data_IF_708045087955
#
_entry.id   IF_708045087955
#
_cell.length_a   1.000
_cell.length_b   1.000
_cell.length_c   1.000
_cell.angle_alpha   90.00
_cell.angle_beta   90.00
_cell.angle_gamma   90.00
#
_symmetry.space_group_name_H-M   'P 1'
#
loop_
_entity.id
_entity.type
_entity.pdbx_description
1 polymer ?
#
# COMPACT_ATOMS: atom_id res chain seq x y z
N UNK A 1 -1.62 6.80 -27.87
CA UNK A 1 -0.75 7.66 -27.20
C UNK A 1 -1.18 7.28 -25.88
N UNK A 2 -0.32 6.67 -25.18
CA UNK A 2 -0.33 5.99 -23.67
C UNK A 2 0.73 7.40 -22.86
N UNK A 3 0.19 7.36 -22.48
CA UNK A 3 0.72 8.96 -21.48
C UNK A 3 1.26 8.30 -20.43
N UNK A 4 2.47 8.28 -20.45
CA UNK A 4 3.45 7.61 -19.39
C UNK A 4 3.50 8.23 -18.21
N UNK A 5 2.41 8.05 -17.48
CA UNK A 5 2.42 9.05 -16.10
C UNK A 5 3.53 8.55 -14.79
N UNK A 6 5.00 9.83 -15.50
CA UNK A 6 6.12 10.43 -14.86
C UNK A 6 5.50 10.08 -13.50
N UNK A 7 5.21 8.91 -12.07
CA UNK A 7 4.66 9.72 -10.93
C UNK A 7 6.12 10.40 -10.58
N UNK A 8 6.00 10.38 -9.60
CA UNK A 8 7.58 11.13 -8.27
C UNK A 8 7.63 9.81 -7.84
N UNK A 9 8.97 9.60 -7.30
CA UNK A 9 8.99 8.22 -6.55
C UNK A 9 8.03 8.10 -5.19
N UNK A 10 7.14 7.97 -5.30
CA UNK A 10 6.16 7.98 -3.47
C UNK A 10 6.38 6.81 -2.98
N UNK A 11 7.40 6.44 -1.76
CA UNK A 11 7.67 5.85 -0.68
C UNK A 11 7.45 5.61 -0.04
N UNK A 12 7.18 4.65 0.64
CA UNK A 12 6.63 4.73 2.23
C UNK A 12 7.04 3.63 2.97
N UNK A 13 7.60 3.66 3.84
CA UNK A 13 7.61 2.35 5.45
C UNK A 13 7.39 2.60 6.48
N UNK A 14 6.31 1.78 6.60
CA UNK A 14 5.99 1.43 8.20
C UNK A 14 5.86 0.05 8.55
N UNK A 15 6.07 0.76 10.36
CA UNK A 15 6.24 -0.44 11.24
C UNK A 15 4.48 -1.05 11.26
N UNK A 16 5.27 -2.34 11.17
CA UNK A 16 3.64 -3.74 11.52
C UNK A 16 3.78 -4.42 12.69
N UNK A 17 2.96 -5.28 13.15
CA UNK A 17 3.18 -5.83 14.86
C UNK A 17 4.15 -7.22 14.53
N UNK A 18 4.42 -7.10 15.59
CA UNK A 18 5.62 -8.61 15.60
C UNK A 18 6.90 -8.19 14.78
N UNK A 19 7.26 -6.96 14.80
CA UNK A 19 8.60 -6.09 14.73
C UNK A 19 8.98 -6.57 13.37
N UNK A 20 7.71 -6.59 12.22
CA UNK A 20 7.83 -6.61 10.72
C UNK A 20 8.00 -5.02 9.86
N UNK A 21 8.63 -5.00 9.28
CA UNK A 21 8.28 -3.22 8.45
C UNK A 21 7.90 -3.42 6.90
N UNK A 22 7.14 -2.71 6.32
CA UNK A 22 7.12 -2.90 4.67
C UNK A 22 7.32 -1.37 4.29
N UNK A 23 7.73 -1.72 3.42
CA UNK A 23 7.67 -0.64 2.43
C UNK A 23 6.90 -0.23 1.26
N UNK A 24 6.17 0.29 1.02
CA UNK A 24 5.35 0.84 -0.15
C UNK A 24 6.11 1.82 -1.05
N UNK A 25 5.85 1.20 -2.42
CA UNK A 25 6.31 2.02 -3.40
C UNK A 25 5.70 1.94 -4.89
N UNK A 26 5.56 3.27 -5.31
CA UNK A 26 4.50 3.47 -6.37
C UNK A 26 5.98 3.79 -7.65
N UNK A 27 5.78 2.91 -8.86
CA UNK A 27 6.59 3.28 -9.72
C UNK A 27 5.94 3.43 -11.20
N UNK A 28 6.38 2.89 -12.97
CA UNK A 28 6.36 2.94 -13.41
C UNK A 28 5.05 1.34 -13.69
N UNK A 29 5.29 0.54 -13.28
CA UNK A 29 4.58 -1.04 -12.97
C UNK A 29 3.83 -0.78 -12.01
N UNK A 30 3.18 0.21 -11.31
CA UNK A 30 2.58 0.16 -10.20
C UNK A 30 2.94 0.19 -8.71
N UNK A 31 2.03 -0.37 -7.74
CA UNK A 31 2.20 -0.30 -6.73
C UNK A 31 3.32 -1.87 -6.61
N UNK A 32 4.75 -1.46 -5.33
CA UNK A 32 5.62 -2.56 -5.26
C UNK A 32 5.68 -2.45 -3.65
N UNK A 33 5.99 -3.78 -3.16
CA UNK A 33 5.70 -3.81 -1.69
C UNK A 33 7.72 -4.37 -1.25
N UNK A 34 8.03 -3.99 -0.39
CA UNK A 34 9.54 -4.42 0.16
C UNK A 34 9.30 -5.17 1.49
N UNK A 35 9.66 -6.12 1.88
CA UNK A 35 9.50 -6.71 3.53
C UNK A 35 10.63 -6.90 4.29
N UNK A 36 10.95 -6.10 5.25
CA UNK A 36 12.25 -6.11 6.13
C UNK A 36 11.56 -6.84 7.98
N UNK A 37 12.46 -7.99 8.43
CA UNK A 37 13.87 -7.96 7.77
C UNK A 37 13.46 -9.13 6.57
N UNK A 38 12.71 -10.08 6.67
CA UNK A 38 12.14 -10.93 5.30
C UNK A 38 10.93 -11.25 5.37
N UNK A 39 10.43 -11.61 4.36
CA UNK A 39 9.07 -12.03 4.36
C UNK A 39 8.33 -12.16 5.25
N UNK A 40 7.34 -11.77 6.06
CA UNK A 40 6.34 -12.40 7.09
C UNK A 40 5.70 -14.21 6.77
N UNK A 41 6.50 -14.62 7.77
CA UNK A 41 5.68 -15.94 7.72
C UNK A 41 5.54 -16.63 9.17
N UNK A 42 3.94 -16.67 9.84
CA UNK A 42 3.34 -17.45 10.93
C UNK A 42 2.98 -18.35 10.76
N UNK A 43 3.67 -19.04 11.96
CA UNK A 43 3.20 -20.51 12.35
C UNK A 43 1.18 -20.15 12.81
N UNK A 44 1.29 -19.16 13.68
CA UNK A 44 -0.05 -19.05 14.60
C UNK A 44 -1.09 -18.47 13.40
N UNK A 45 -2.22 -19.03 13.17
CA UNK A 45 -3.36 -18.06 12.69
C UNK A 45 -3.28 -16.78 12.87
N UNK A 46 -3.92 -16.36 14.74
CA UNK A 46 -4.33 -15.14 15.08
C UNK A 46 -3.21 -14.30 14.78
N UNK A 47 -1.61 -14.84 14.91
CA UNK A 47 -0.95 -13.50 14.61
C UNK A 47 -0.69 -13.09 13.13
N UNK A 48 -1.08 -14.68 12.49
CA UNK A 48 -1.08 -13.82 10.76
C UNK A 48 -2.30 -13.28 10.67
N UNK A 49 -3.41 -13.15 11.13
CA UNK A 49 -4.59 -12.27 11.21
C UNK A 49 -4.45 -10.90 11.71
N UNK A 50 -3.48 -10.67 12.61
CA UNK A 50 -3.43 -9.62 13.37
C UNK A 50 -2.45 -9.01 12.54
N UNK A 51 -1.55 -9.83 12.04
CA UNK A 51 -1.01 -9.06 11.16
C UNK A 51 -0.86 -8.57 9.33
N UNK A 52 -2.24 -9.33 8.75
CA UNK A 52 -2.92 -8.84 7.63
C UNK A 52 -3.53 -7.81 8.26
N UNK A 53 -4.38 -7.89 9.18
CA UNK A 53 -5.10 -6.42 9.39
C UNK A 53 -4.33 -5.17 9.37
N UNK A 54 -3.04 -5.48 10.09
CA UNK A 54 -2.22 -4.02 10.35
C UNK A 54 -1.77 -3.41 9.18
N UNK A 55 -1.27 -4.72 7.82
CA UNK A 55 -1.02 -4.46 6.58
C UNK A 55 -2.25 -3.51 5.94
N UNK A 56 -2.83 -4.09 5.86
CA UNK A 56 -4.48 -3.97 5.09
C UNK A 56 -4.75 -2.51 5.63
N UNK A 57 -4.92 -2.24 6.81
CA UNK A 57 -4.66 -0.42 7.32
C UNK A 57 -3.04 0.16 6.74
N UNK A 58 -1.96 -0.28 6.97
CA UNK A 58 -1.08 0.32 6.09
C UNK A 58 -1.45 0.74 4.89
N UNK A 59 -1.67 -0.36 3.75
CA UNK A 59 -1.39 0.20 2.46
C UNK A 59 -2.81 1.12 2.21
N UNK A 60 -4.20 0.92 2.42
CA UNK A 60 -5.18 1.87 2.48
C UNK A 60 -4.42 3.40 2.97
N UNK A 61 -3.80 3.73 4.09
CA UNK A 61 -3.29 4.74 4.42
C UNK A 61 -2.33 5.27 3.65
N UNK A 62 -1.36 4.27 2.97
CA UNK A 62 -1.07 4.98 1.68
C UNK A 62 -1.39 5.40 0.40
N UNK A 63 -2.54 4.55 0.43
CA UNK A 63 -3.00 4.87 -1.00
C UNK A 63 -3.66 5.78 -0.89
N UNK A 64 -3.87 6.60 0.72
CA UNK A 64 -4.73 7.40 1.10
C UNK A 64 -3.65 8.88 0.71
N UNK A 65 -2.64 8.92 1.02
CA UNK A 65 -1.32 9.57 0.92
C UNK A 65 -1.35 9.91 -0.11
N UNK A 66 -1.24 8.46 -1.17
CA UNK A 66 -1.12 9.00 -2.59
C UNK A 66 -2.38 9.67 -3.37
N UNK A 67 -3.58 9.23 -3.23
CA UNK A 67 -4.49 10.01 -3.62
C UNK A 67 -4.89 11.38 -3.92
N UNK A 68 -3.85 12.39 -2.02
CA UNK A 68 -4.67 12.95 -1.72
C UNK A 68 -3.02 13.93 -2.42
N UNK A 69 -1.88 13.33 -2.32
CA UNK A 69 -0.88 14.01 -3.15
C UNK A 69 -1.19 14.00 -4.69
N UNK A 70 -1.67 13.18 -5.38
CA UNK A 70 -2.12 13.32 -6.72
C UNK A 70 -3.79 14.74 -6.86
N UNK A 71 -3.89 14.86 -5.79
CA UNK A 71 -5.38 15.32 -5.73
C UNK A 71 -6.74 14.96 -6.35
N UNK A 72 -6.36 13.86 -6.30
CA UNK A 72 -7.55 13.18 -7.00
C UNK A 72 -7.54 10.81 -7.00
N UNK A 73 -8.95 10.66 -6.85
CA UNK A 73 -8.99 9.25 -6.64
C UNK A 73 -8.02 8.47 -7.65
N UNK A 74 -7.43 7.05 -6.29
CA UNK A 74 -6.38 6.64 -7.01
C UNK A 74 -7.15 5.05 -7.30
N UNK A 75 -7.57 4.51 -8.33
CA UNK A 75 -8.39 3.25 -8.48
C UNK A 75 -6.97 1.92 -8.56
N UNK A 76 -7.49 0.84 -7.81
CA UNK A 76 -6.02 -0.10 -7.37
C UNK A 76 -7.14 -1.37 -7.70
N UNK A 77 -7.00 -2.11 -8.70
CA UNK A 77 -7.44 -3.41 -9.09
C UNK A 77 -6.02 -4.78 -8.42
N UNK A 78 -6.40 -5.69 -7.45
CA UNK A 78 -5.87 -6.83 -7.30
C UNK A 78 -5.84 -7.61 -8.09
N UNK A 79 -5.03 -8.33 -8.08
CA UNK A 79 -4.90 -10.05 -8.54
C UNK A 79 -6.26 -10.95 -8.88
N UNK A 80 -6.60 -10.57 -7.71
CA UNK A 80 -7.66 -11.51 -6.76
C UNK A 80 -9.16 -10.94 -7.39
N UNK A 81 -9.05 -9.76 -8.51
CA UNK A 81 -10.08 -9.66 -9.03
C UNK A 81 -11.09 -8.32 -8.41
N UNK A 82 -10.66 -7.82 -6.85
CA UNK A 82 -11.08 -6.86 -6.26
C UNK A 82 -10.79 -5.67 -6.87
N UNK A 83 -11.45 -4.69 -7.32
CA UNK A 83 -11.26 -3.18 -7.72
C UNK A 83 -11.76 -2.41 -6.32
N UNK A 84 -11.26 -1.25 -5.94
CA UNK A 84 -11.35 -0.65 -5.04
C UNK A 84 -10.51 1.25 -5.70
N UNK A 85 -11.88 2.07 -5.13
CA UNK A 85 -11.53 3.56 -5.56
C UNK A 85 -10.85 4.17 -3.96
N UNK A 86 -9.98 4.63 -4.22
CA UNK A 86 -9.29 5.50 -2.95
C UNK A 86 -9.74 7.00 -3.34
N UNK A 87 -10.22 7.59 -2.19
CA UNK A 87 -10.68 9.02 -2.68
C UNK A 87 -9.60 10.04 -1.47
N UNK A 88 -9.32 10.87 -1.96
CA UNK A 88 -8.32 12.15 -1.42
C UNK A 88 -8.58 12.25 0.35
N UNK A 89 -7.84 12.70 0.77
CA UNK A 89 -8.31 13.03 2.50
C UNK A 89 -8.89 14.61 1.94
N UNK A 90 -9.63 14.98 2.60
CA UNK A 90 -10.05 16.55 2.03
C UNK A 90 -9.82 17.20 3.58
N UNK A 91 -8.66 17.48 3.07
CA UNK A 91 -8.16 18.70 4.04
C UNK A 91 -9.52 19.60 4.44
N UNK A 92 -9.70 19.38 5.99
CA UNK A 92 -11.05 20.45 6.39
C UNK A 92 -9.88 21.45 7.32
#
# INVERSE_FOLDING_TARGET
>A
MSASMHFPPFRRRVTLTHGYEVEFAVGSFGLSRKWYPACPVFRSRRAGRRFLEAYRKARADFLRDLATMLGGPVVVADTEGEVAVVEPETRQ
#
